data_IF_819952321877
#
_entry.id   IF_819952321877
#
_cell.length_a   1.000
_cell.length_b   1.000
_cell.length_c   1.000
_cell.angle_alpha   90.00
_cell.angle_beta   90.00
_cell.angle_gamma   90.00
#
_symmetry.space_group_name_H-M   'P 1'
#
loop_
_entity.id
_entity.type
_entity.pdbx_description
1 polymer ?
#
# COMPACT_ATOMS: atom_id res chain seq x y z
N UNK A 1 -23.78 26.32 6.82
CA UNK A 1 -24.20 25.09 7.69
C UNK A 1 -23.46 23.75 6.98
N UNK A 2 -23.90 23.38 5.64
CA UNK A 2 -23.63 22.28 5.09
C UNK A 2 -22.30 22.23 4.93
N UNK A 3 -21.05 23.06 4.66
CA UNK A 3 -19.52 22.70 4.33
C UNK A 3 -18.96 22.21 5.97
N UNK A 4 -19.28 23.17 6.76
CA UNK A 4 -19.13 22.93 8.47
C UNK A 4 -19.60 21.04 8.56
N UNK A 5 -20.58 20.88 8.15
CA UNK A 5 -21.41 19.57 8.96
C UNK A 5 -20.70 18.55 8.33
N UNK A 6 -20.33 18.82 6.55
CA UNK A 6 -19.09 18.11 6.07
C UNK A 6 -17.82 17.95 6.46
N UNK A 7 -17.13 18.87 6.68
CA UNK A 7 -15.76 19.09 7.08
C UNK A 7 -15.63 18.66 8.37
N UNK A 8 -16.52 18.71 9.40
CA UNK A 8 -16.70 17.70 10.79
C UNK A 8 -16.92 16.45 10.66
N UNK A 9 -17.57 15.50 9.71
CA UNK A 9 -17.94 13.93 8.99
C UNK A 9 -16.40 13.78 8.88
N UNK A 10 -15.61 14.57 8.02
CA UNK A 10 -14.19 13.96 6.92
C UNK A 10 -13.32 13.69 8.57
N UNK A 11 -13.10 14.50 9.12
CA UNK A 11 -12.20 15.02 10.61
C UNK A 11 -12.42 13.92 11.73
N UNK A 12 -14.10 13.20 12.05
CA UNK A 12 -14.41 12.80 12.02
C UNK A 12 -13.82 11.25 12.31
N UNK A 13 -14.11 10.78 10.79
CA UNK A 13 -13.62 9.81 9.83
C UNK A 13 -12.27 9.28 10.01
N UNK A 14 -11.18 10.74 9.68
CA UNK A 14 -9.67 10.37 10.05
C UNK A 14 -9.88 9.79 11.34
N UNK A 15 -10.41 10.22 12.36
CA UNK A 15 -9.85 10.08 13.78
C UNK A 15 -10.29 8.60 13.82
N UNK A 16 -11.39 8.49 13.57
CA UNK A 16 -12.14 6.35 13.32
C UNK A 16 -10.96 5.78 12.66
N UNK A 17 -10.76 6.34 11.55
CA UNK A 17 -9.56 5.33 10.54
C UNK A 17 -8.65 5.15 11.69
N UNK A 18 -7.98 6.15 11.34
CA UNK A 18 -6.50 6.49 12.77
C UNK A 18 -6.49 5.19 14.32
N UNK A 19 -7.63 5.70 14.47
CA UNK A 19 -8.17 5.21 15.90
C UNK A 19 -8.18 3.34 15.93
N UNK A 20 -8.74 2.95 15.07
CA UNK A 20 -9.02 2.08 14.59
C UNK A 20 -7.92 1.08 14.56
N UNK A 21 -6.82 1.76 13.26
CA UNK A 21 -5.64 1.58 12.86
C UNK A 21 -4.81 1.25 13.76
N UNK A 22 -4.75 1.90 14.68
CA UNK A 22 -4.11 1.72 16.62
C UNK A 22 -4.20 0.73 17.37
N UNK A 23 -5.24 0.36 17.25
CA UNK A 23 -5.94 -0.66 18.03
C UNK A 23 -5.52 -2.06 17.34
N UNK A 24 -6.12 -2.12 15.92
CA UNK A 24 -5.44 -3.35 15.32
C UNK A 24 -4.09 -3.88 15.88
N UNK A 25 -3.29 -2.56 15.25
CA UNK A 25 -1.47 -2.49 15.57
C UNK A 25 -1.42 -3.21 17.10
N UNK A 26 -1.75 -2.78 17.93
CA UNK A 26 -1.99 -2.69 19.74
C UNK A 26 -2.29 -4.71 19.42
N UNK A 27 -3.04 -4.91 18.93
CA UNK A 27 -3.70 -6.17 18.87
C UNK A 27 -2.53 -7.37 18.62
N UNK A 28 -2.35 -6.70 17.14
CA UNK A 28 -1.37 -7.87 16.49
C UNK A 28 0.19 -7.61 17.21
N UNK A 29 0.42 -6.42 17.88
CA UNK A 29 1.47 -6.80 19.22
C UNK A 29 1.91 -7.72 19.86
N UNK A 30 0.91 -7.42 20.84
CA UNK A 30 -0.35 -8.43 22.09
C UNK A 30 0.10 -9.66 21.30
N UNK A 31 -0.48 -10.07 20.32
CA UNK A 31 -0.86 -11.82 19.91
C UNK A 31 0.72 -11.89 19.22
N UNK A 32 1.54 -11.29 18.56
CA UNK A 32 2.59 -11.76 18.48
C UNK A 32 3.63 -11.61 19.60
N UNK A 33 3.98 -11.28 20.83
CA UNK A 33 4.61 -11.34 21.63
C UNK A 33 4.02 -12.52 22.48
N UNK A 34 2.67 -12.87 22.88
CA UNK A 34 1.87 -13.78 23.60
C UNK A 34 2.56 -15.35 22.23
N UNK A 35 2.65 -15.28 20.91
CA UNK A 35 3.46 -16.59 20.68
C UNK A 35 4.66 -16.44 20.93
N UNK A 36 5.18 -15.58 20.87
CA UNK A 36 7.00 -15.48 20.81
C UNK A 36 7.15 -16.08 22.40
N UNK A 37 6.26 -15.85 23.61
CA UNK A 37 6.63 -16.09 24.98
C UNK A 37 6.08 -17.75 24.57
N UNK A 38 4.92 -17.67 24.10
CA UNK A 38 4.78 -19.63 24.15
C UNK A 38 5.78 -21.06 23.29
N UNK A 39 6.72 -20.03 22.24
CA UNK A 39 7.57 -20.70 21.58
C UNK A 39 8.76 -20.59 22.28
N UNK A 40 9.20 -19.52 23.50
CA UNK A 40 10.09 -19.51 24.50
C UNK A 40 9.85 -20.78 25.67
N UNK A 41 8.92 -21.62 25.60
CA UNK A 41 8.82 -22.53 26.96
C UNK A 41 9.64 -23.37 26.24
N UNK A 42 10.59 -24.03 27.70
CA UNK A 42 11.82 -24.80 26.89
C UNK A 42 11.89 -25.94 26.83
N UNK A 43 10.30 -26.66 26.44
CA UNK A 43 9.91 -27.97 26.19
C UNK A 43 10.22 -28.10 24.39
N UNK A 44 10.08 -26.93 23.70
CA UNK A 44 10.80 -26.90 22.36
C UNK A 44 11.63 -26.46 21.78
N UNK A 45 12.44 -26.40 22.77
CA UNK A 45 14.11 -25.96 22.41
C UNK A 45 14.77 -26.57 21.83
N UNK A 46 14.81 -27.98 21.72
CA UNK A 46 15.95 -29.13 21.18
C UNK A 46 16.14 -29.03 19.85
N UNK A 47 15.18 -28.18 18.91
CA UNK A 47 14.98 -28.38 17.64
C UNK A 47 15.67 -27.22 16.45
N UNK A 48 15.70 -25.54 16.91
CA UNK A 48 16.22 -24.52 16.65
C UNK A 48 16.99 -23.97 17.26
N UNK A 49 18.25 -23.94 16.86
CA UNK A 49 19.47 -23.22 16.93
C UNK A 49 19.65 -21.90 15.71
N UNK A 50 18.82 -20.89 16.05
CA UNK A 50 19.64 -19.61 15.64
C UNK A 50 18.26 -18.74 16.32
N UNK A 51 19.00 -17.71 17.12
CA UNK A 51 18.29 -16.40 17.50
C UNK A 51 18.31 -14.91 16.71
N UNK A 52 17.72 -15.02 15.23
CA UNK A 52 17.61 -13.40 14.88
C UNK A 52 16.63 -13.49 14.06
N UNK A 53 15.80 -14.13 13.52
CA UNK A 53 14.78 -13.71 12.50
C UNK A 53 12.85 -13.39 13.39
N UNK A 54 13.34 -12.08 12.82
CA UNK A 54 11.91 -11.16 13.02
C UNK A 54 11.36 -11.43 12.10
N UNK A 55 10.54 -12.57 11.90
CA UNK A 55 9.36 -13.31 10.93
C UNK A 55 7.97 -12.37 10.67
N UNK A 56 8.18 -11.95 9.33
CA UNK A 56 7.35 -10.77 9.08
C UNK A 56 6.04 -11.24 8.48
N UNK A 57 5.94 -12.47 8.87
CA UNK A 57 4.57 -12.83 8.55
C UNK A 57 4.30 -14.17 9.09
N UNK A 58 3.32 -14.41 9.85
CA UNK A 58 2.42 -15.55 10.70
C UNK A 58 2.32 -16.80 9.91
N UNK A 59 2.39 -18.02 10.45
CA UNK A 59 1.99 -19.01 9.90
C UNK A 59 1.00 -19.38 10.76
N UNK A 60 0.28 -18.91 12.21
CA UNK A 60 -1.00 -19.44 12.77
C UNK A 60 -1.51 -18.05 13.49
N UNK A 61 -2.20 -17.46 12.67
CA UNK A 61 -3.23 -16.26 13.34
C UNK A 61 -4.16 -17.00 13.82
N UNK A 62 -3.72 -17.06 15.60
CA UNK A 62 -5.37 -17.54 16.34
C UNK A 62 -6.45 -17.24 15.12
N UNK A 63 -7.59 -17.74 15.20
CA UNK A 63 -9.02 -17.94 15.03
C UNK A 63 -9.46 -16.89 14.92
N UNK A 64 -9.08 -16.52 16.61
CA UNK A 64 -10.17 -15.01 17.06
C UNK A 64 -9.46 -14.37 16.28
N UNK A 65 -8.20 -13.86 16.35
CA UNK A 65 -7.66 -12.89 15.91
C UNK A 65 -7.72 -12.56 14.00
N UNK A 66 -8.14 -13.56 13.62
CA UNK A 66 -8.67 -13.72 11.70
C UNK A 66 -9.96 -13.39 11.58
N UNK A 67 -10.65 -13.62 12.77
CA UNK A 67 -12.33 -12.70 12.85
C UNK A 67 -12.64 -12.01 12.84
N UNK A 68 -11.17 -11.23 13.81
CA UNK A 68 -11.37 -10.25 14.66
C UNK A 68 -10.66 -9.04 13.34
N UNK A 69 -9.78 -9.22 12.61
CA UNK A 69 -9.38 -9.05 11.52
C UNK A 69 -10.63 -8.43 10.37
N UNK A 70 -11.36 -9.36 10.06
CA UNK A 70 -12.60 -9.36 9.11
C UNK A 70 -13.84 -8.76 9.48
N UNK A 71 -13.65 -8.55 10.80
CA UNK A 71 -14.74 -7.49 11.55
C UNK A 71 -14.19 -6.00 11.24
N UNK A 72 -12.51 -6.43 11.49
CA UNK A 72 -12.30 -4.64 11.59
C UNK A 72 -12.09 -4.18 9.96
N UNK A 73 -12.08 -4.92 8.98
CA UNK A 73 -12.36 -5.30 7.06
C UNK A 73 -13.70 -4.64 7.25
N UNK A 74 -14.41 -4.71 7.33
CA UNK A 74 -16.16 -4.51 7.36
C UNK A 74 -16.44 -2.90 8.19
N UNK A 75 -15.82 -2.25 8.97
CA UNK A 75 -15.37 -1.52 10.13
C UNK A 75 -14.61 -0.36 8.88
N UNK A 76 -13.82 -0.55 8.72
CA UNK A 76 -13.28 -0.01 7.76
C UNK A 76 -13.51 0.21 6.16
N UNK A 77 -14.12 -0.66 5.59
CA UNK A 77 -14.91 -0.51 4.39
C UNK A 77 -16.36 0.45 4.38
N UNK A 78 -16.87 0.04 6.14
CA UNK A 78 -17.95 1.84 6.29
C UNK A 78 -17.25 2.83 6.46
N UNK A 79 -15.97 3.02 6.82
CA UNK A 79 -15.37 4.64 6.65
C UNK A 79 -14.66 4.81 5.28
N UNK A 80 -14.76 4.01 4.23
CA UNK A 80 -14.55 4.30 3.18
C UNK A 80 -15.06 5.92 2.67
N UNK A 81 -13.77 6.71 2.42
CA UNK A 81 -14.45 8.44 1.67
C UNK A 81 -15.45 8.28 0.07
N UNK A 82 -16.12 8.82 0.10
CA UNK A 82 -17.62 8.60 -1.34
C UNK A 82 -16.31 9.29 -2.70
N UNK A 83 -16.41 8.45 -3.26
CA UNK A 83 -15.22 8.49 -4.61
C UNK A 83 -16.46 9.20 -5.21
N UNK A 84 -17.22 10.00 -5.13
CA UNK A 84 -18.35 10.98 -6.33
C UNK A 84 -18.18 12.10 -6.43
N UNK A 85 -16.81 12.71 -6.42
CA UNK A 85 -16.10 13.85 -6.69
C UNK A 85 -15.30 13.76 -6.88
N UNK A 86 -14.41 14.40 -8.20
CA UNK A 86 -13.42 15.19 -8.41
C UNK A 86 -13.06 15.66 -7.39
N UNK A 87 -11.18 15.83 -6.68
CA UNK A 87 -11.46 15.91 -5.42
C UNK A 87 -10.98 17.56 -5.56
N UNK A 88 -13.02 17.82 -4.44
CA UNK A 88 -12.91 19.16 -5.11
C UNK A 88 -11.55 19.75 -3.69
N UNK A 89 -10.90 21.18 -4.11
CA UNK A 89 -10.09 21.83 -3.65
C UNK A 89 -10.20 21.97 -2.37
N UNK A 90 -11.02 21.51 -1.95
CA UNK A 90 -11.19 20.99 -0.13
C UNK A 90 -9.70 20.39 0.27
N UNK A 91 -8.99 20.64 1.03
CA UNK A 91 -7.63 19.67 1.87
C UNK A 91 -8.36 19.22 2.29
N UNK A 92 -9.52 18.98 3.04
CA UNK A 92 -9.77 18.02 4.09
C UNK A 92 -10.12 16.73 3.26
N UNK A 93 -10.91 16.97 2.10
CA UNK A 93 -11.10 15.76 1.44
C UNK A 93 -10.23 15.26 1.12
N UNK A 94 -9.44 15.54 0.63
CA UNK A 94 -8.11 15.38 0.20
C UNK A 94 -7.40 14.44 1.15
N UNK A 95 -7.45 14.84 2.68
CA UNK A 95 -6.89 14.13 3.60
C UNK A 95 -7.35 12.96 3.80
N UNK A 96 -8.61 13.18 3.87
CA UNK A 96 -9.81 12.09 4.83
C UNK A 96 -9.13 10.95 3.29
N UNK A 97 -9.27 10.64 2.05
CA UNK A 97 -9.10 10.10 1.00
C UNK A 97 -7.55 9.44 1.17
N UNK A 98 -6.78 9.78 1.31
CA UNK A 98 -5.46 9.97 1.60
C UNK A 98 -4.72 9.28 2.38
N UNK A 99 -5.43 9.38 3.44
CA UNK A 99 -5.32 8.53 5.03
C UNK A 99 -5.77 7.38 4.73
N UNK A 100 -7.10 7.34 4.26
CA UNK A 100 -7.82 6.08 4.20
C UNK A 100 -7.03 5.39 3.33
N UNK A 101 -6.88 5.45 2.03
CA UNK A 101 -6.03 4.83 1.72
C UNK A 101 -4.61 4.07 2.16
N UNK A 102 -3.89 5.23 2.47
CA UNK A 102 -2.32 4.56 3.40
C UNK A 102 -3.13 3.49 4.21
N UNK A 103 -3.51 4.39 5.15
CA UNK A 103 -4.34 3.19 6.62
C UNK A 103 -4.28 1.51 5.56
N UNK A 104 -5.21 1.29 4.25
CA UNK A 104 -5.55 0.46 3.80
C UNK A 104 -4.32 -0.20 3.35
N UNK A 105 -3.09 0.30 2.95
CA UNK A 105 -1.94 -0.58 2.42
C UNK A 105 -1.28 -0.93 3.69
N UNK A 106 -1.19 0.10 4.35
CA UNK A 106 -0.26 -0.50 5.41
C UNK A 106 -0.65 -1.20 6.51
N UNK A 107 -1.76 -1.56 6.91
CA UNK A 107 -2.69 -2.99 7.39
C UNK A 107 -1.84 -4.23 6.79
N UNK A 108 -1.57 -4.27 5.32
CA UNK A 108 -1.63 -5.29 5.06
C UNK A 108 -0.05 -5.51 4.69
N UNK A 109 0.41 -4.15 4.45
CA UNK A 109 2.46 -4.54 4.22
C UNK A 109 2.68 -3.54 4.97
N UNK A 110 3.59 -3.42 6.53
CA UNK A 110 4.60 -3.01 6.98
C UNK A 110 5.27 -2.08 6.06
N UNK A 111 5.24 -0.77 6.06
CA UNK A 111 5.91 0.38 5.58
C UNK A 111 7.43 0.48 6.12
N UNK A 112 7.78 -0.38 6.90
CA UNK A 112 9.43 -0.69 7.06
C UNK A 112 10.10 -1.43 6.55
N UNK A 113 8.93 -2.30 6.37
CA UNK A 113 9.16 -3.54 5.03
C UNK A 113 9.14 -3.18 3.56
N UNK A 114 9.07 -2.13 3.28
CA UNK A 114 8.69 -1.63 2.01
C UNK A 114 9.74 -0.53 1.82
N UNK A 115 10.52 0.21 2.67
CA UNK A 115 11.63 1.12 2.86
C UNK A 115 12.80 0.15 2.84
N UNK A 116 13.12 -1.04 3.63
CA UNK A 116 13.81 -2.23 3.79
C UNK A 116 13.85 -2.65 2.06
N UNK A 117 12.77 -2.79 1.35
CA UNK A 117 12.88 -3.45 -0.03
C UNK A 117 13.79 -2.49 -0.85
N UNK A 118 13.86 -1.33 -0.79
CA UNK A 118 14.32 0.07 -1.47
C UNK A 118 15.99 -0.17 -0.92
N UNK A 119 16.30 -0.69 0.10
CA UNK A 119 17.58 -0.54 0.91
C UNK A 119 17.32 0.73 1.45
N UNK A 120 16.90 1.69 1.99
CA UNK A 120 16.68 2.64 2.64
C UNK A 120 16.83 2.37 3.87
N UNK A 121 18.19 2.95 4.46
CA UNK A 121 18.53 2.25 5.68
C UNK A 121 18.38 1.16 6.26
N UNK A 122 18.35 -0.16 5.82
CA UNK A 122 18.62 -1.34 5.57
C UNK A 122 20.02 -1.89 5.43
N UNK A 123 20.45 -3.20 6.03
CA UNK A 123 21.70 -3.27 5.71
C UNK A 123 20.98 -4.68 5.17
N UNK A 124 22.52 -5.43 3.81
CA UNK A 124 21.86 -6.46 2.92
C UNK A 124 20.78 -7.70 3.58
N UNK A 125 21.67 -7.81 4.49
CA UNK A 125 20.46 -8.97 5.37
C UNK A 125 19.06 -8.61 5.96
N UNK A 126 18.81 -7.47 6.01
CA UNK A 126 17.65 -6.73 6.53
C UNK A 126 16.92 -6.95 4.80
N UNK A 127 17.49 -6.01 3.67
CA UNK A 127 16.64 -5.93 2.75
C UNK A 127 16.28 -7.82 2.11
N UNK A 128 17.29 -8.78 2.28
CA UNK A 128 16.85 -10.06 1.56
C UNK A 128 15.86 -10.68 1.95
N UNK A 129 15.72 -10.13 3.58
CA UNK A 129 13.88 -10.53 4.49
C UNK A 129 13.61 -10.01 4.15
N UNK A 130 13.30 -8.94 3.76
CA UNK A 130 12.50 -8.05 3.30
C UNK A 130 11.74 -8.63 2.16
N UNK A 131 12.32 -8.70 1.21
CA UNK A 131 12.30 -9.15 0.01
C UNK A 131 11.41 -10.28 0.41
N UNK A 132 12.03 -11.83 0.60
CA UNK A 132 12.00 -13.01 0.91
C UNK A 132 10.15 -12.79 1.81
N UNK A 133 10.06 -11.69 2.43
CA UNK A 133 8.91 -11.83 3.40
C UNK A 133 7.70 -11.38 2.19
N UNK A 134 8.17 -10.12 1.33
CA UNK A 134 7.01 -9.56 0.71
C UNK A 134 6.45 -10.35 -0.29
N UNK A 135 7.95 -11.30 -1.22
CA UNK A 135 7.23 -12.34 -2.45
C UNK A 135 6.47 -13.62 -1.43
N UNK A 136 6.59 -13.86 -0.20
CA UNK A 136 5.50 -14.60 0.78
C UNK A 136 4.57 -13.81 0.82
N UNK A 137 4.41 -12.62 0.93
CA UNK A 137 2.34 -11.92 0.98
C UNK A 137 2.15 -12.16 -0.34
N UNK A 138 3.26 -12.08 -1.42
CA UNK A 138 2.34 -11.53 -2.83
C UNK A 138 1.84 -13.02 -3.08
N UNK A 139 2.09 -13.86 -2.43
CA UNK A 139 1.73 -15.35 -2.89
C UNK A 139 0.50 -15.51 -1.90
N UNK A 140 -0.01 -14.90 -1.11
CA UNK A 140 -1.15 -15.12 -0.08
C UNK A 140 -2.99 -14.64 -1.47
N UNK A 141 -3.59 -14.00 -0.29
CA UNK A 141 -4.73 -14.22 -1.51
C UNK A 141 -4.46 -12.99 -2.25
N UNK A 142 -4.83 -13.31 -3.66
CA UNK A 142 -5.13 -12.10 -4.88
C UNK A 142 -6.26 -11.10 -4.45
N UNK A 143 -7.42 -11.41 -4.24
CA UNK A 143 -8.13 -9.99 -3.33
C UNK A 143 -7.10 -9.01 -2.96
N UNK A 144 -6.72 -9.44 -1.25
CA UNK A 144 -6.35 -8.55 -0.76
C UNK A 144 -5.21 -7.95 -1.57
N UNK A 145 -4.19 -8.85 -2.48
CA UNK A 145 -3.18 -7.90 -3.00
C UNK A 145 -3.37 -7.02 -3.91
N UNK A 146 -4.63 -7.32 -5.15
CA UNK A 146 -5.12 -6.30 -6.07
C UNK A 146 -5.94 -4.98 -5.20
N UNK A 147 -6.58 -5.36 -4.10
CA UNK A 147 -6.76 -4.08 -3.11
C UNK A 147 -6.06 -3.15 -2.71
N UNK A 148 -4.67 -3.63 -2.29
CA UNK A 148 -4.21 -2.94 -2.21
C UNK A 148 -3.26 -2.15 -3.05
N UNK A 149 -3.53 -2.63 -4.51
CA UNK A 149 -2.86 -1.87 -5.72
C UNK A 149 -3.77 -0.90 -6.01
N UNK A 150 -4.77 -1.45 -5.98
CA UNK A 150 -5.68 -0.40 -6.37
C UNK A 150 -5.61 0.75 -5.42
N UNK A 151 -5.54 0.73 -4.05
CA UNK A 151 -5.42 2.04 -2.97
C UNK A 151 -4.02 2.52 -3.10
N UNK A 152 -3.19 1.96 -3.64
CA UNK A 152 -1.75 2.36 -4.26
C UNK A 152 -2.26 3.35 -5.44
N UNK A 153 -2.93 3.40 -6.48
CA UNK A 153 -3.16 3.83 -7.59
C UNK A 153 -3.95 5.08 -7.19
N UNK A 154 -4.74 4.78 -6.50
CA UNK A 154 -5.55 5.96 -5.81
C UNK A 154 -4.82 7.05 -5.30
N UNK A 155 -4.18 6.83 -4.44
CA UNK A 155 -3.52 7.20 -3.66
C UNK A 155 -2.12 8.36 -4.90
N UNK A 156 -2.11 7.28 -5.77
CA UNK A 156 -0.80 8.04 -6.81
C UNK A 156 -2.09 8.95 -7.92
N UNK A 157 -2.76 8.62 -8.11
CA UNK A 157 -4.07 9.47 -8.98
C UNK A 157 -3.93 11.01 -8.85
N UNK A 158 -4.74 10.55 -6.79
CA UNK A 158 -5.00 11.67 -6.07
C UNK A 158 -3.55 12.70 -6.28
N UNK A 159 -2.50 12.75 -5.87
CA UNK A 159 -1.23 13.07 -5.50
C UNK A 159 -0.60 13.54 -6.65
N UNK A 160 -0.40 12.88 -7.69
CA UNK A 160 -0.36 13.18 -8.57
C UNK A 160 0.33 14.50 -9.51
N UNK A 161 -0.98 14.71 -9.78
CA UNK A 161 -1.64 16.09 -10.43
C UNK A 161 -1.83 16.79 -9.27
N UNK A 162 -0.94 17.19 -8.46
CA UNK A 162 -0.62 17.98 -7.33
C UNK A 162 0.20 19.28 -7.22
N UNK A 163 -0.03 20.68 -7.39
CA UNK A 163 0.93 21.56 -7.47
C UNK A 163 1.08 22.30 -5.79
N UNK A 164 0.81 22.19 -5.41
CA UNK A 164 0.62 22.31 -3.68
C UNK A 164 0.48 21.48 -2.49
N UNK A 165 1.62 20.74 -2.65
CA UNK A 165 1.08 19.84 -1.79
C UNK A 165 1.86 20.37 0.17
N UNK A 166 0.64 19.71 0.73
CA UNK A 166 0.74 19.58 2.30
C UNK A 166 1.70 18.84 2.92
N UNK A 167 2.62 19.09 4.14
CA UNK A 167 3.45 18.33 5.00
C UNK A 167 3.47 16.68 4.87
N UNK A 168 1.87 16.32 4.66
CA UNK A 168 1.55 14.87 4.88
C UNK A 168 1.69 13.99 3.53
N UNK A 169 0.92 14.88 2.29
CA UNK A 169 0.92 14.58 1.04
C UNK A 169 2.34 13.64 0.67
N UNK A 170 3.07 14.07 0.50
CA UNK A 170 4.78 13.50 0.18
C UNK A 170 4.67 12.16 0.96
N UNK A 171 4.60 12.18 2.06
CA UNK A 171 4.85 10.89 2.74
C UNK A 171 3.45 9.69 2.17
N UNK A 172 2.08 10.42 1.37
CA UNK A 172 0.94 9.54 1.51
C UNK A 172 1.73 9.22 0.08
N UNK A 173 1.71 10.21 -0.32
CA UNK A 173 2.36 9.79 -2.03
C UNK A 173 3.73 8.50 -1.88
N UNK A 174 4.32 8.96 -0.72
CA UNK A 174 6.08 8.26 -1.18
C UNK A 174 5.15 6.53 -0.63
N UNK A 175 4.09 6.63 0.45
CA UNK A 175 3.43 5.41 0.44
C UNK A 175 3.17 4.14 -0.56
N UNK A 176 2.00 4.66 -1.69
CA UNK A 176 1.47 4.53 -2.61
C UNK A 176 2.47 4.35 -3.90
N UNK A 177 3.15 5.38 -3.93
CA UNK A 177 4.45 4.42 -5.06
C UNK A 177 5.49 3.66 -4.77
N UNK A 178 5.61 3.69 -3.73
CA UNK A 178 6.68 2.41 -2.76
C UNK A 178 6.50 0.83 -2.92
N UNK A 179 4.69 0.81 -2.81
CA UNK A 179 4.32 -0.44 -2.57
C UNK A 179 4.19 -0.55 -4.21
N UNK A 180 3.15 0.20 -5.35
CA UNK A 180 3.41 -0.25 -6.21
C UNK A 180 4.59 -0.53 -7.14
N UNK A 181 5.94 0.30 -6.73
CA UNK A 181 7.07 0.03 -7.37
C UNK A 181 7.61 -1.90 -6.85
N UNK A 182 7.29 -1.98 -5.80
CA UNK A 182 7.65 -3.17 -5.13
C UNK A 182 6.76 -4.47 -5.68
N UNK A 183 5.13 -3.89 -5.67
CA UNK A 183 4.32 -4.75 -6.26
C UNK A 183 4.92 -5.33 -7.88
N UNK A 184 5.21 -3.87 -8.36
CA UNK A 184 5.67 -4.05 -9.99
C UNK A 184 7.11 -5.29 -9.92
N UNK A 185 8.11 -4.66 -9.46
CA UNK A 185 9.25 -5.30 -9.20
C UNK A 185 9.39 -6.66 -8.77
N UNK A 186 8.41 -6.82 -7.54
CA UNK A 186 8.31 -8.52 -7.02
C UNK A 186 7.05 -9.26 -7.40
N UNK A 187 6.38 -8.91 -7.73
CA UNK A 187 4.80 -9.50 -8.57
C UNK A 187 5.12 -10.02 -9.91
N UNK A 188 4.73 -11.43 -9.75
CA UNK A 188 4.50 -12.34 -11.19
C UNK A 188 3.19 -12.27 -11.71
N UNK A 189 3.22 -12.52 -12.99
CA UNK A 189 2.14 -11.94 -14.33
C UNK A 189 0.53 -12.80 -13.35
N UNK A 190 0.89 -13.61 -12.72
CA UNK A 190 -0.12 -14.32 -12.24
C UNK A 190 -0.97 -13.99 -10.97
N UNK A 191 -0.74 -12.82 -10.70
CA UNK A 191 -1.18 -11.84 -9.69
C UNK A 191 -2.05 -10.82 -10.13
N UNK A 192 -1.90 -10.61 -11.60
CA UNK A 192 -2.64 -9.40 -12.28
C UNK A 192 -3.91 -10.30 -13.15
N UNK A 193 -3.62 -11.37 -13.57
CA UNK A 193 -3.99 -12.07 -14.58
C UNK A 193 -5.64 -12.71 -13.87
N UNK A 194 -6.84 -12.52 -14.22
CA UNK A 194 -7.79 -13.19 -14.18
C UNK A 194 -8.03 -14.71 -14.18
N UNK A 195 -8.57 -15.47 -13.16
CA UNK A 195 -8.70 -16.44 -13.41
C UNK A 195 -9.57 -17.62 -14.45
N UNK A 196 -9.66 -16.81 -15.74
CA UNK A 196 -10.40 -17.43 -16.83
C UNK A 196 -9.74 -17.14 -18.28
N UNK A 197 -9.24 -18.13 -18.21
CA UNK A 197 -8.50 -17.97 -19.62
C UNK A 197 -9.18 -18.20 -21.01
N UNK A 198 -10.68 -17.81 -20.82
CA UNK A 198 -11.75 -17.84 -21.83
C UNK A 198 -11.79 -16.49 -22.29
N UNK A 199 -11.31 -15.40 -22.84
CA UNK A 199 -10.99 -14.89 -23.67
C UNK A 199 -10.47 -13.45 -23.85
N UNK A 200 -8.95 -14.41 -25.18
CA UNK A 200 -8.68 -13.55 -25.42
C UNK A 200 -9.38 -12.49 -26.75
N UNK A 201 -9.97 -11.53 -26.14
CA UNK A 201 -10.55 -10.34 -27.31
C UNK A 201 -9.44 -9.23 -26.95
N UNK A 202 -8.92 -9.42 -28.48
CA UNK A 202 -7.83 -8.08 -28.90
C UNK A 202 -8.60 -6.63 -28.22
N UNK A 203 -9.76 -6.61 -28.21
CA UNK A 203 -10.02 -5.48 -28.20
C UNK A 203 -10.89 -5.01 -26.20
N UNK A 204 -10.66 -5.12 -25.63
CA UNK A 204 -10.79 -5.12 -24.51
C UNK A 204 -10.34 -3.40 -24.32
N UNK A 205 -10.78 -2.76 -24.20
CA UNK A 205 -10.48 -1.16 -23.69
C UNK A 205 -9.78 -1.63 -22.02
N UNK A 206 -8.28 -1.15 -21.49
CA UNK A 206 -7.77 -0.88 -20.62
C UNK A 206 -8.42 -0.89 -19.51
N UNK A 207 -8.46 -1.52 -17.99
CA UNK A 207 -9.03 -1.31 -16.86
C UNK A 207 -8.00 0.03 -16.44
N UNK A 208 -8.81 1.36 -16.40
CA UNK A 208 -8.14 2.07 -15.32
C UNK A 208 -8.36 2.27 -13.84
N UNK A 209 -7.05 1.68 -12.82
CA UNK A 209 -7.69 1.59 -11.50
C UNK A 209 -7.82 2.85 -10.73
N UNK A 210 -7.04 4.28 -11.26
CA UNK A 210 -7.41 5.23 -10.84
C UNK A 210 -8.79 6.17 -11.13
N UNK A 211 -9.53 5.25 -12.05
CA UNK A 211 -10.61 6.14 -12.25
C UNK A 211 -12.32 4.96 -12.46
N UNK A 212 -11.83 3.91 -11.47
CA UNK A 212 -12.97 2.78 -11.37
C UNK A 212 -13.84 3.73 -11.19
N UNK A 213 -15.45 3.45 -12.00
CA UNK A 213 -16.06 4.42 -11.94
C UNK A 213 -17.19 3.91 -11.33
N UNK A 214 -17.54 2.40 -10.66
CA UNK A 214 -18.64 1.93 -9.93
C UNK A 214 -17.84 0.73 -8.88
N UNK A 215 -18.76 1.09 -7.62
CA UNK A 215 -18.04 0.05 -6.93
C UNK A 215 -18.39 -1.70 -7.42
N UNK A 216 -18.94 -1.92 -8.11
CA UNK A 216 -19.57 -3.34 -8.90
C UNK A 216 -17.77 -3.41 -9.97
N UNK A 217 -17.55 -2.65 -10.72
CA UNK A 217 -16.13 -2.87 -11.43
C UNK A 217 -14.91 -2.83 -10.69
N UNK A 218 -14.59 -1.93 -9.43
CA UNK A 218 -13.92 -2.54 -8.25
C UNK A 218 -14.12 -3.83 -7.81
N UNK A 219 -14.97 -3.78 -7.27
CA UNK A 219 -15.07 -4.98 -6.78
C UNK A 219 -14.71 -6.38 -7.52
N UNK A 220 -15.60 -6.18 -8.83
CA UNK A 220 -14.83 -7.28 -9.79
C UNK A 220 -13.71 -7.67 -10.03
N UNK A 221 -12.36 -6.58 -9.77
CA UNK A 221 -11.30 -6.16 -10.36
C UNK A 221 -10.74 -7.11 -8.96
N UNK A 222 -11.07 -7.01 -8.12
CA UNK A 222 -10.89 -7.37 -6.09
C UNK A 222 -10.76 -8.94 -6.49
N UNK A 223 -12.31 -8.75 -7.06
CA UNK A 223 -12.30 -10.79 -6.51
C UNK A 223 -12.00 -11.92 -7.66
N UNK A 224 -11.89 -11.18 -9.00
CA UNK A 224 -11.65 -12.17 -9.92
C UNK A 224 -10.62 -11.61 -11.07
N UNK A 225 -10.08 -10.24 -10.59
CA UNK A 225 -8.70 -9.98 -11.34
C UNK A 225 -9.56 -9.01 -13.09
N UNK A 226 -8.38 -9.22 -14.06
CA UNK A 226 -8.79 -8.90 -14.99
C UNK A 226 -7.56 -9.26 -16.16
N UNK A 227 -8.03 -9.86 -17.55
CA UNK A 227 -7.24 -10.52 -18.65
C UNK A 227 -6.88 -9.90 -19.70
N UNK A 228 -7.45 -8.05 -19.65
CA UNK A 228 -6.69 -7.00 -20.06
C UNK A 228 -5.51 -6.10 -19.80
N UNK A 229 -5.05 -5.34 -20.28
CA UNK A 229 -4.18 -4.30 -19.87
C UNK A 229 -4.62 -3.85 -18.43
N UNK A 230 -3.86 -3.23 -17.34
CA UNK A 230 -4.29 -2.39 -16.56
C UNK A 230 -3.47 -1.23 -16.37
N UNK A 231 -4.12 0.01 -16.10
CA UNK A 231 -3.61 1.54 -16.36
C UNK A 231 -3.90 1.98 -15.19
N UNK A 232 -2.99 3.23 -14.76
CA UNK A 232 -3.24 3.97 -13.82
C UNK A 232 -1.90 5.33 -14.14
N UNK A 233 -2.53 6.50 -14.54
CA UNK A 233 -2.36 8.01 -15.11
C UNK A 233 -1.20 8.49 -14.48
N UNK A 234 -0.13 8.63 -15.95
CA UNK A 234 1.13 8.98 -15.12
C UNK A 234 1.85 7.93 -15.07
N UNK A 235 1.41 6.61 -14.68
CA UNK A 235 2.37 5.51 -14.87
C UNK A 235 2.19 4.58 -16.19
N UNK A 236 1.23 5.13 -16.90
CA UNK A 236 0.58 3.58 -18.01
C UNK A 236 0.40 2.62 -17.44
N UNK A 237 0.49 1.12 -18.19
CA UNK A 237 0.11 -0.07 -18.24
C UNK A 237 0.66 -0.68 -16.58
N UNK A 238 0.54 -1.26 -16.10
CA UNK A 238 1.05 -2.05 -14.75
C UNK A 238 1.34 -3.68 -14.96
N UNK A 239 2.37 -4.02 -15.52
CA UNK A 239 2.96 -5.18 -15.81
C UNK A 239 4.10 -5.11 -15.16
N UNK A 240 3.84 -6.45 -14.34
CA UNK A 240 4.72 -6.87 -13.39
C UNK A 240 6.35 -7.29 -14.25
N UNK A 241 7.78 -7.03 -13.49
CA UNK A 241 8.26 -6.67 -14.30
C UNK A 241 8.90 -6.00 -15.48
N UNK A 242 7.65 -5.08 -15.65
CA UNK A 242 8.44 -4.24 -16.79
C UNK A 242 8.39 -2.70 -15.93
N UNK A 243 9.33 -2.34 -15.92
CA UNK A 243 10.06 -0.47 -15.66
C UNK A 243 9.83 -0.33 -14.23
N UNK A 244 10.13 -1.23 -13.35
CA UNK A 244 9.17 -0.46 -12.09
C UNK A 244 9.70 0.93 -11.40
N UNK A 245 11.20 0.97 -11.78
CA UNK A 245 11.49 2.35 -11.54
C UNK A 245 10.97 3.56 -12.06
N UNK A 246 10.22 3.32 -13.40
CA UNK A 246 9.29 4.38 -14.01
C UNK A 246 8.46 4.80 -12.75
N UNK A 247 7.78 4.65 -12.15
CA UNK A 247 6.78 5.08 -10.93
C UNK A 247 7.50 5.51 -10.06
N UNK A 248 9.15 5.48 -9.44
CA UNK A 248 9.80 6.25 -8.35
C UNK A 248 10.24 7.39 -9.37
N UNK A 249 9.98 7.38 -10.55
CA UNK A 249 10.80 8.50 -11.72
C UNK A 249 9.95 9.16 -11.55
N UNK A 250 8.60 9.04 -11.81
CA UNK A 250 6.92 10.27 -11.62
C UNK A 250 6.87 10.93 -10.16
N UNK A 251 7.18 9.73 -9.39
CA UNK A 251 7.57 10.08 -7.76
C UNK A 251 8.14 11.46 -7.48
N UNK A 252 9.38 11.35 -8.22
CA UNK A 252 10.42 12.10 -8.18
C UNK A 252 10.41 13.64 -8.60
N UNK A 253 10.09 13.86 -10.28
CA UNK A 253 9.27 14.60 -10.76
C UNK A 253 8.26 15.15 -9.94
N UNK A 254 7.06 14.58 -9.97
CA UNK A 254 5.86 15.42 -8.87
C UNK A 254 6.48 16.04 -7.85
N UNK A 255 7.85 15.43 -7.31
CA UNK A 255 8.29 15.95 -5.55
C UNK A 255 9.46 17.59 -5.91
N UNK A 256 9.57 17.07 -7.17
CA UNK A 256 10.93 18.56 -7.32
C UNK A 256 9.84 19.22 -7.57
N UNK A 257 8.84 19.52 -8.51
CA UNK A 257 8.36 20.57 -8.88
C UNK A 257 7.22 21.01 -7.51
N UNK A 258 7.59 20.54 -5.98
CA UNK A 258 6.91 21.47 -5.51
C UNK A 258 7.44 22.61 -4.61
N UNK A 259 7.18 23.51 -4.60
CA UNK A 259 7.34 24.52 -3.55
C UNK A 259 7.11 24.57 -2.43
N UNK A 260 5.74 24.84 -2.19
CA UNK A 260 5.43 24.80 -0.41
C UNK A 260 6.51 23.89 0.32
N UNK A 261 6.71 22.48 0.10
CA UNK A 261 7.17 21.54 0.87
C UNK A 261 8.69 21.15 0.85
N UNK A 262 8.94 22.13 -0.48
CA UNK A 262 10.73 22.17 -0.72
C UNK A 262 11.55 21.05 -0.20
N UNK A 263 11.46 21.49 0.91
CA UNK A 263 13.00 20.51 1.86
C UNK A 263 12.51 19.19 1.87
N UNK A 264 10.81 19.05 2.37
CA UNK A 264 10.84 17.69 2.53
C UNK A 264 10.54 16.83 0.85
N UNK A 265 9.95 17.32 0.19
CA UNK A 265 9.57 16.50 -1.49
C UNK A 265 10.90 16.66 -1.70
N UNK A 266 12.08 17.57 -2.34
CA UNK A 266 12.99 17.73 -2.61
C UNK A 266 14.24 15.99 -1.69
N UNK A 267 14.07 15.86 -0.30
CA UNK A 267 14.71 15.39 0.57
C UNK A 267 14.50 13.83 0.19
N UNK A 268 13.04 13.65 -0.30
CA UNK A 268 12.31 12.34 -0.68
C UNK A 268 12.83 12.09 -1.98
N UNK A 269 12.66 12.88 -2.79
CA UNK A 269 13.03 12.82 -4.43
C UNK A 269 14.41 12.49 -4.97
N UNK A 270 15.23 12.74 -3.89
CA UNK A 270 16.80 12.40 -4.29
C UNK A 270 17.19 10.82 -3.77
N UNK A 271 16.05 11.01 -2.07
CA UNK A 271 16.40 9.17 -1.59
C UNK A 271 15.71 8.27 -2.55
N UNK A 272 14.96 8.77 -3.28
CA UNK A 272 14.03 7.84 -4.30
C UNK A 272 14.90 7.53 -5.66
N UNK A 273 15.45 8.88 -6.08
CA UNK A 273 16.24 8.40 -7.73
C UNK A 273 17.71 8.02 -7.19
N UNK A 274 17.75 7.93 -6.31
CA UNK A 274 19.54 7.13 -5.76
C UNK A 274 19.03 5.75 -5.67
N UNK A 275 17.68 5.20 -4.90
CA UNK A 275 17.35 3.94 -4.99
C UNK A 275 17.28 3.62 -6.15
N UNK A 276 16.34 4.14 -7.30
CA UNK A 276 16.37 4.10 -9.27
C UNK A 276 17.79 3.75 -9.48
N UNK A 277 18.94 4.86 -9.08
CA UNK A 277 19.84 4.55 -9.84
C UNK A 277 20.97 3.68 -8.80
N UNK A 278 20.72 2.93 -8.15
CA UNK A 278 21.70 1.88 -7.58
C UNK A 278 22.45 2.66 -6.57
N UNK A 279 22.49 3.93 -6.43
CA UNK A 279 23.47 4.51 -5.41
C UNK A 279 22.70 4.33 -3.83
N UNK A 280 24.12 4.25 -2.90
CA UNK A 280 23.61 4.05 -1.55
C UNK A 280 22.87 5.20 -1.09
N UNK A 281 21.64 5.24 -0.32
CA UNK A 281 21.09 6.26 0.40
C UNK A 281 21.85 6.88 2.28
N UNK A 282 22.86 7.63 1.80
CA UNK A 282 24.17 8.33 2.25
C UNK A 282 23.24 8.49 3.98
N UNK A 283 24.30 8.37 4.91
CA UNK A 283 23.83 8.65 6.24
C UNK A 283 23.16 9.98 6.69
#
# INVERSE_FOLDING_TARGET
>A
MQKIAAGIDGLLRILLITTLFVEESVELQLAKSRLTERVSNPSILARTRNPTTRQFFERDIPLRLQNRIKDMDTEFNFLQPSSHTCPSADGLSIMDTCIYHKIQIIRHVHLQGLYALAGWKASKAHVDVAERDFRLWLSGPKPTIRKCVWHAAVLFSTLHSRRDMALWEPMCFLTGTMFMWAYLKYADDRVVQGSSADCVTRNQKALRLDRLTSEDEMTSWIEHGFSGDVHVTGIGNLIPGECPNRVLDELAKCLLAQTGTANLSSGIAKAVMRICHGLPASD
#
